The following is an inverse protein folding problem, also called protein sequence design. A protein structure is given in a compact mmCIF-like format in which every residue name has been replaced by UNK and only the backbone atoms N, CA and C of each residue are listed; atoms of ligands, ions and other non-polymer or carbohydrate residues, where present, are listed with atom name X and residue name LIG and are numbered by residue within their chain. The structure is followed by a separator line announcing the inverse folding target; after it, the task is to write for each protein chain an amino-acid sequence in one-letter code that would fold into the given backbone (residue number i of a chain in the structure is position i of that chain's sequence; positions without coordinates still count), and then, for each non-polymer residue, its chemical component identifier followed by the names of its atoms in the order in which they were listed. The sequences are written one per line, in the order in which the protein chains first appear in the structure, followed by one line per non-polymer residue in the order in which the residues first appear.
data_IF_041866459467
#
_entry.id   IF_041866459467
#
_cell.length_a   1.000
_cell.length_b   1.000
_cell.length_c   1.000
_cell.angle_alpha   90.00
_cell.angle_beta   90.00
_cell.angle_gamma   90.00
#
_symmetry.space_group_name_H-M   'P 1'
#
loop_
_entity.id
_entity.type
_entity.pdbx_description
1 polymer ?
#
# COMPACT_ATOMS: atom_id res chain seq x y z
N UNK A 1 16.12 18.61 35.16
CA UNK A 1 15.76 18.38 33.58
C UNK A 1 16.66 16.90 34.03
N UNK A 2 15.19 15.54 33.86
CA UNK A 2 15.80 14.38 33.47
C UNK A 2 15.73 14.01 32.39
N UNK A 3 16.86 13.62 31.73
CA UNK A 3 17.35 13.21 30.26
C UNK A 3 16.82 11.57 30.30
N UNK A 4 15.99 11.11 30.34
CA UNK A 4 15.49 9.26 29.97
C UNK A 4 16.36 9.17 28.83
N UNK A 5 16.98 8.56 29.27
CA UNK A 5 18.09 7.56 28.32
C UNK A 5 16.84 6.74 27.74
N UNK A 6 16.01 6.91 26.53
CA UNK A 6 15.39 5.89 25.76
C UNK A 6 16.00 5.06 24.99
N UNK A 7 16.37 3.92 25.67
CA UNK A 7 17.67 2.63 24.84
C UNK A 7 16.41 2.41 23.57
N UNK A 8 16.58 2.38 22.29
CA UNK A 8 15.51 2.38 21.22
C UNK A 8 16.07 0.65 21.23
N UNK A 9 14.84 -0.12 21.22
CA UNK A 9 15.04 -1.35 21.50
C UNK A 9 14.54 -1.80 19.67
N UNK A 10 15.97 -2.29 19.18
CA UNK A 10 16.16 -2.78 18.18
C UNK A 10 15.18 -4.12 17.23
N UNK A 11 14.84 -4.40 16.95
CA UNK A 11 14.08 -5.82 16.17
C UNK A 11 14.74 -6.13 14.99
N UNK A 12 15.30 -7.20 14.83
CA UNK A 12 16.13 -7.51 13.83
C UNK A 12 15.60 -9.02 13.06
N UNK A 13 15.62 -9.31 11.90
CA UNK A 13 15.30 -10.73 11.33
C UNK A 13 15.68 -10.74 10.36
N UNK A 14 15.39 -12.60 10.07
CA UNK A 14 15.24 -12.43 8.29
C UNK A 14 14.25 -13.92 8.05
N UNK A 15 13.42 -13.44 7.05
CA UNK A 15 12.57 -14.00 6.63
C UNK A 15 13.04 -15.68 5.75
N UNK A 16 12.85 -16.76 6.61
CA UNK A 16 13.48 -17.82 5.83
C UNK A 16 12.91 -18.04 4.72
N UNK A 17 11.84 -17.68 3.99
CA UNK A 17 10.85 -18.50 3.15
C UNK A 17 11.70 -17.58 1.55
N UNK A 18 12.01 -16.27 1.93
CA UNK A 18 12.50 -15.21 0.53
C UNK A 18 13.80 -14.40 1.23
N UNK A 19 14.78 -15.00 2.26
CA UNK A 19 15.97 -14.58 2.61
C UNK A 19 15.53 -13.28 2.81
N UNK A 20 14.49 -12.14 2.88
CA UNK A 20 14.74 -10.86 3.62
C UNK A 20 15.18 -10.76 4.75
N UNK A 21 16.19 -9.75 4.85
CA UNK A 21 16.14 -9.22 5.94
C UNK A 21 15.61 -7.95 6.17
N UNK A 22 15.09 -8.17 7.76
CA UNK A 22 14.58 -6.28 8.36
C UNK A 22 15.02 -6.04 9.33
N UNK A 23 15.03 -5.11 9.49
CA UNK A 23 15.36 -4.48 11.35
C UNK A 23 14.34 -2.96 11.37
N UNK A 24 13.88 -2.90 12.64
CA UNK A 24 12.87 -1.94 13.05
C UNK A 24 13.93 -1.19 14.07
N UNK A 25 13.58 0.17 14.47
CA UNK A 25 14.15 1.13 15.24
C UNK A 25 12.45 2.01 15.47
N UNK A 26 12.21 2.30 16.96
CA UNK A 26 11.58 3.24 17.73
C UNK A 26 11.99 4.26 17.47
N UNK A 27 12.19 5.39 17.05
CA UNK A 27 12.95 7.05 16.83
C UNK A 27 11.87 7.90 18.15
N UNK A 28 10.73 7.79 18.27
CA UNK A 28 9.98 8.98 18.87
C UNK A 28 8.88 8.14 19.49
N UNK A 29 8.54 8.39 20.55
CA UNK A 29 7.57 7.68 21.45
C UNK A 29 6.83 8.81 22.26
N UNK A 30 6.00 9.32 21.65
CA UNK A 30 4.98 10.12 22.30
C UNK A 30 3.78 9.46 23.37
N UNK A 31 3.51 9.63 24.63
CA UNK A 31 2.64 9.42 25.41
C UNK A 31 1.79 9.59 24.91
N UNK A 32 0.39 9.01 25.18
CA UNK A 32 -0.90 9.63 25.33
C UNK A 32 -1.88 9.18 26.13
N UNK A 33 -2.87 10.17 26.49
CA UNK A 33 -4.20 9.47 27.54
C UNK A 33 -5.11 8.25 27.26
N UNK A 34 -4.46 7.77 26.38
CA UNK A 34 -5.25 6.31 25.42
C UNK A 34 -4.66 5.89 24.80
N UNK A 35 -3.78 6.66 23.94
CA UNK A 35 -2.87 5.66 22.62
C UNK A 35 -1.52 6.44 22.72
N UNK A 36 -0.21 5.84 22.97
CA UNK A 36 0.53 6.17 22.40
C UNK A 36 1.20 6.66 21.07
N UNK A 37 1.73 7.60 20.28
CA UNK A 37 1.89 8.01 18.85
C UNK A 37 3.41 7.22 19.05
N UNK A 38 3.85 6.28 18.47
CA UNK A 38 5.10 6.33 18.13
C UNK A 38 5.84 6.23 16.20
N UNK A 39 6.60 6.41 16.42
CA UNK A 39 7.57 7.07 15.62
C UNK A 39 8.26 5.19 15.20
N UNK A 40 7.59 4.52 14.30
CA UNK A 40 8.54 3.16 14.28
C UNK A 40 9.19 2.96 12.85
N UNK A 41 10.24 3.03 11.97
CA UNK A 41 10.84 3.25 10.95
C UNK A 41 11.29 1.80 10.86
N UNK A 42 10.73 0.93 9.38
CA UNK A 42 11.58 -0.25 9.58
C UNK A 42 12.45 -0.33 8.03
N UNK A 43 13.64 -0.73 7.93
CA UNK A 43 14.57 -1.41 6.86
C UNK A 43 13.58 -3.29 6.77
N UNK A 44 13.34 -3.23 4.85
CA UNK A 44 13.87 -3.96 3.99
C UNK A 44 14.47 -4.42 2.95
N UNK A 45 15.23 -5.18 3.50
CA UNK A 45 16.31 -5.73 2.15
C UNK A 45 15.80 -5.71 0.68
N UNK A 46 14.22 -6.08 0.74
CA UNK A 46 13.69 -6.71 -0.61
C UNK A 46 12.71 -5.25 -1.17
N UNK A 47 12.73 -4.44 -0.24
CA UNK A 47 11.90 -3.37 -0.51
C UNK A 47 12.97 -2.43 -1.79
N UNK A 48 12.55 -2.22 -3.33
CA UNK A 48 12.81 -1.26 -4.12
C UNK A 48 11.90 0.09 -3.95
N UNK A 49 11.06 0.88 -3.02
CA UNK A 49 10.83 1.70 -2.59
C UNK A 49 11.46 2.35 -2.02
N UNK A 50 11.53 3.97 -2.01
CA UNK A 50 12.02 5.08 -1.40
C UNK A 50 11.12 5.44 -0.51
N UNK A 51 11.52 5.47 0.74
CA UNK A 51 10.51 6.06 1.79
C UNK A 51 10.83 7.34 2.48
N UNK A 52 10.70 7.85 3.93
CA UNK A 52 10.58 8.62 4.51
C UNK A 52 12.42 9.01 4.88
N UNK A 53 12.53 7.74 5.09
CA UNK A 53 13.97 7.59 5.67
C UNK A 53 14.78 7.26 5.12
N UNK A 54 14.67 6.99 4.03
CA UNK A 54 15.60 6.46 2.77
C UNK A 54 15.39 4.52 1.57
N UNK A 55 15.84 4.40 1.11
CA UNK A 55 15.99 3.45 0.17
C UNK A 55 15.51 1.87 1.23
N UNK A 56 14.30 1.65 0.97
CA UNK A 56 13.89 0.18 1.89
C UNK A 56 13.71 0.35 2.85
N UNK A 57 13.54 1.74 3.63
CA UNK A 57 12.98 2.53 4.77
C UNK A 57 11.72 2.71 4.66
N UNK A 58 10.45 2.17 5.38
CA UNK A 58 8.89 2.66 5.56
C UNK A 58 8.71 2.68 6.98
N UNK A 59 7.17 3.68 7.25
CA UNK A 59 6.57 3.30 8.63
C UNK A 59 5.43 3.19 8.16
N UNK A 60 4.90 3.20 9.71
CA UNK A 60 3.21 2.71 9.37
C UNK A 60 2.72 3.98 8.80
N UNK A 61 2.41 5.36 8.26
CA UNK A 61 2.21 6.80 8.36
C UNK A 61 2.51 6.72 6.42
N UNK A 62 3.17 5.37 5.84
CA UNK A 62 3.74 6.29 4.43
C UNK A 62 2.85 4.50 4.17
N UNK A 63 1.88 4.21 5.03
CA UNK A 63 0.71 3.12 3.89
C UNK A 63 0.37 3.71 2.82
N UNK A 64 0.06 3.28 1.47
CA UNK A 64 -0.84 4.01 0.89
C UNK A 64 -1.61 2.83 0.37
N UNK A 65 -3.03 3.46 -0.07
CA UNK A 65 -3.36 2.71 -1.74
C UNK A 65 -3.52 2.69 -2.90
N UNK A 66 -2.97 1.62 -3.76
CA UNK A 66 -2.94 1.55 -5.02
C UNK A 66 -4.04 1.13 -5.98
N UNK A 67 -4.86 1.42 -6.82
CA UNK A 67 -5.92 1.24 -7.80
C UNK A 67 -5.23 -0.06 -8.67
N UNK A 68 -5.99 -0.89 -9.22
CA UNK A 68 -4.70 -2.18 -10.06
C UNK A 68 -6.16 -2.08 -11.15
N UNK A 69 -5.49 -2.58 -11.99
CA UNK A 69 -6.32 -2.36 -13.63
C UNK A 69 -7.34 -3.35 -13.73
N UNK A 70 -7.35 -4.22 -12.65
CA UNK A 70 -8.50 -5.52 -12.61
C UNK A 70 -9.38 -5.30 -11.99
N UNK A 71 -9.70 -3.96 -11.18
CA UNK A 71 -10.86 -3.72 -10.23
C UNK A 71 -10.30 -3.23 -9.12
N UNK A 72 -9.36 -4.10 -8.69
CA UNK A 72 -8.51 -4.81 -7.16
C UNK A 72 -7.76 -3.50 -7.08
N UNK A 73 -7.44 -3.68 -5.03
CA UNK A 73 -6.82 -2.26 -4.73
C UNK A 73 -5.66 -3.23 -4.35
N UNK A 74 -4.33 -2.57 -3.97
CA UNK A 74 -3.45 -3.00 -3.70
C UNK A 74 -2.97 -2.22 -2.72
N UNK A 75 -3.14 -2.62 -1.00
CA UNK A 75 -2.56 -1.69 -0.07
C UNK A 75 -0.95 -1.69 0.43
N UNK A 76 0.05 -0.93 -0.33
CA UNK A 76 1.13 -0.80 -0.02
C UNK A 76 1.42 -0.82 2.02
N UNK A 77 1.67 -1.80 2.70
CA UNK A 77 1.61 -1.74 4.11
C UNK A 77 3.24 -1.05 4.21
N UNK A 78 3.01 -0.11 5.62
CA UNK A 78 4.63 0.34 5.76
C UNK A 78 5.29 0.98 5.24
N UNK A 79 5.35 1.73 3.98
CA UNK A 79 5.85 1.94 2.94
C UNK A 79 7.10 1.01 2.11
N UNK A 80 7.32 0.31 3.18
CA UNK A 80 8.56 -1.10 3.11
C UNK A 80 7.98 -1.91 2.83
N UNK A 81 7.21 -2.90 1.45
CA UNK A 81 7.55 -3.48 0.61
C UNK A 81 5.93 -4.50 1.12
N UNK A 82 5.64 -5.05 2.28
CA UNK A 82 4.31 -5.57 2.60
C UNK A 82 3.27 -4.88 1.89
N UNK A 83 2.58 -5.71 0.77
CA UNK A 83 1.16 -5.67 0.42
C UNK A 83 0.28 -6.43 0.54
N UNK A 84 -0.90 -5.83 0.77
CA UNK A 84 -2.65 -6.66 0.85
C UNK A 84 -2.87 -6.51 -0.65
N UNK A 85 -3.26 -7.46 -0.92
CA UNK A 85 -4.57 -7.26 -2.39
C UNK A 85 -6.02 -7.14 -1.86
N UNK A 86 -7.05 -6.59 -2.50
CA UNK A 86 -8.32 -6.90 -2.19
C UNK A 86 -8.65 -6.69 -3.36
N UNK A 87 -9.87 -7.85 -3.42
CA UNK A 87 -10.39 -7.57 -4.91
C UNK A 87 -12.40 -7.59 -4.85
N UNK A 88 -13.00 -7.42 -5.84
CA UNK A 88 -14.56 -7.18 -5.82
C UNK A 88 -14.65 -8.75 -5.73
N UNK A 89 -15.86 -9.38 -5.48
CA UNK A 89 -16.18 -11.02 -5.79
C UNK A 89 -16.21 -11.50 -7.32
N UNK A 90 -16.31 -10.49 -8.10
CA UNK A 90 -16.03 -10.66 -9.35
C UNK A 90 -15.03 -9.67 -10.09
N UNK A 91 -13.61 -10.18 -10.35
CA UNK A 91 -12.37 -9.15 -10.51
C UNK A 91 -12.82 -9.28 -12.08
N UNK A 92 -12.08 -7.83 -12.77
CA UNK A 92 -11.79 -7.85 -14.41
C UNK A 92 -11.06 -9.33 -14.87
N UNK A 93 -11.43 -9.89 -15.51
CA UNK A 93 -10.59 -10.66 -16.58
C UNK A 93 -9.47 -10.18 -16.65
N UNK A 94 -8.27 -11.12 -16.48
CA UNK A 94 -6.97 -11.03 -16.67
C UNK A 94 -6.28 -10.39 -17.40
N UNK A 95 -7.20 -10.97 -18.65
CA UNK A 95 -6.38 -10.98 -19.95
C UNK A 95 -7.21 -9.74 -20.41
N UNK A 96 -8.30 -8.87 -20.32
CA UNK A 96 -8.91 -7.61 -20.70
C UNK A 96 -8.26 -6.47 -19.50
N UNK A 97 -7.64 -6.72 -18.71
CA UNK A 97 -6.82 -6.15 -17.31
C UNK A 97 -5.17 -6.31 -18.04
N UNK A 98 -4.75 -7.10 -18.62
CA UNK A 98 -3.59 -7.14 -19.37
C UNK A 98 -3.59 -6.06 -20.78
N UNK A 99 -4.61 -6.36 -21.43
CA UNK A 99 -4.79 -5.56 -22.64
C UNK A 99 -5.43 -4.18 -22.40
N UNK A 100 -5.77 -4.06 -21.47
CA UNK A 100 -5.60 -2.39 -21.19
C UNK A 100 -4.24 -1.69 -20.57
N UNK A 101 -3.48 -2.27 -20.15
CA UNK A 101 -2.22 -1.89 -19.79
C UNK A 101 -1.20 -2.05 -20.89
N UNK A 102 -1.14 -2.89 -21.83
CA UNK A 102 -0.79 -2.61 -23.51
C UNK A 102 -1.11 -2.03 -24.18
N UNK A 103 -2.48 -1.76 -24.30
CA UNK A 103 -3.15 -0.66 -25.21
C UNK A 103 -2.51 1.27 -24.30
N UNK A 104 -2.62 1.77 -23.30
CA UNK A 104 -1.57 2.46 -22.77
C UNK A 104 0.04 2.61 -22.73
N UNK A 105 0.64 0.96 -22.68
CA UNK A 105 1.55 1.70 -22.93
C UNK A 105 1.85 1.55 -24.69
N UNK A 106 1.43 1.17 -25.97
CA UNK A 106 1.67 1.25 -27.37
C UNK A 106 0.98 2.99 -27.55
N UNK A 107 0.09 3.66 -26.64
CA UNK A 107 0.27 4.90 -27.03
C UNK A 107 1.15 6.07 -26.08
N UNK A 108 1.83 5.48 -25.48
CA UNK A 108 3.23 6.02 -25.10
C UNK A 108 4.88 5.42 -25.40
N UNK A 109 4.53 4.46 -26.31
CA UNK A 109 5.76 4.17 -26.79
C UNK A 109 5.68 3.38 -28.33
N UNK A 110 5.88 3.38 -28.96
CA UNK A 110 5.96 3.13 -30.63
C UNK A 110 6.61 1.60 -30.50
N UNK A 111 7.55 1.40 -29.77
CA UNK A 111 8.59 0.36 -30.17
C UNK A 111 7.80 -1.30 -30.06
N UNK A 112 6.49 -1.16 -29.72
CA UNK A 112 6.31 -2.39 -29.03
C UNK A 112 5.89 -3.08 -30.60
N UNK A 113 6.37 -4.14 -30.90
CA UNK A 113 6.09 -4.83 -31.98
C UNK A 113 4.87 -6.28 -31.81
N UNK A 114 4.59 -6.58 -33.16
CA UNK A 114 3.80 -8.20 -32.41
C UNK A 114 4.19 -9.16 -31.51
N UNK A 115 4.90 -9.12 -31.74
CA UNK A 115 5.57 -10.43 -31.19
C UNK A 115 6.10 -10.17 -29.93
N UNK A 116 6.74 -9.05 -29.43
CA UNK A 116 6.66 -8.61 -28.11
C UNK A 116 4.98 -7.69 -27.34
N UNK A 117 4.48 -7.89 -28.00
CA UNK A 117 3.00 -7.44 -27.51
C UNK A 117 2.39 -9.16 -26.93
N UNK A 118 2.53 -9.61 -28.04
CA UNK A 118 1.75 -11.20 -27.55
C UNK A 118 2.84 -11.75 -26.72
N UNK A 119 3.98 -11.82 -26.40
CA UNK A 119 4.95 -12.72 -25.34
C UNK A 119 4.45 -11.42 -23.87
N UNK A 120 4.03 -10.33 -23.96
CA UNK A 120 3.75 -9.51 -22.62
C UNK A 120 2.13 -9.61 -22.32
N UNK A 121 1.36 -9.70 -23.25
CA UNK A 121 0.10 -10.48 -22.72
C UNK A 121 -0.18 -11.05 -22.24
N UNK A 122 0.83 -12.57 -22.68
CA UNK A 122 0.80 -13.94 -21.97
C UNK A 122 1.60 -13.38 -20.42
N UNK A 123 2.65 -12.71 -20.19
CA UNK A 123 3.15 -12.74 -18.84
C UNK A 123 2.71 -12.10 -18.01
N UNK A 124 1.64 -10.77 -19.05
CA UNK A 124 0.91 -9.85 -17.60
C UNK A 124 -0.20 -10.98 -17.33
N UNK A 125 -1.28 -11.71 -18.30
CA UNK A 125 -2.39 -12.67 -17.90
C UNK A 125 -2.01 -13.15 -16.90
N UNK A 126 -1.01 -13.88 -16.93
CA UNK A 126 -0.25 -14.80 -15.88
C UNK A 126 0.00 -14.04 -14.56
N UNK A 127 0.28 -13.01 -14.40
CA UNK A 127 1.28 -12.46 -13.15
C UNK A 127 0.36 -11.25 -12.43
N UNK A 128 -0.24 -11.30 -11.42
CA UNK A 128 -1.17 -10.53 -11.17
C UNK A 128 -0.27 -8.91 -10.59
N UNK A 129 0.88 -9.43 -9.84
CA UNK A 129 1.92 -8.65 -9.36
C UNK A 129 2.65 -8.05 -10.41
N UNK A 130 2.95 -8.61 -11.23
CA UNK A 130 3.57 -7.60 -12.57
C UNK A 130 2.51 -7.11 -13.38
N UNK A 131 1.09 -7.31 -13.38
CA UNK A 131 -0.17 -6.41 -13.92
C UNK A 131 -0.31 -4.95 -13.17
N UNK A 132 0.05 -5.34 -11.64
CA UNK A 132 0.21 -4.22 -10.83
C UNK A 132 1.39 -3.16 -10.95
N UNK A 133 2.31 -3.70 -11.20
CA UNK A 133 3.06 -2.85 -11.45
C UNK A 133 3.97 -2.19 -12.67
N UNK A 134 3.26 -2.97 -13.97
CA UNK A 134 3.05 -2.22 -15.27
C UNK A 134 2.07 -1.03 -15.16
N UNK A 135 1.01 -1.48 -14.14
CA UNK A 135 -0.34 -0.45 -14.26
C UNK A 135 0.39 0.90 -13.72
N UNK A 136 1.39 0.93 -12.56
CA UNK A 136 1.49 2.33 -12.28
C UNK A 136 2.77 2.59 -12.77
N UNK A 137 3.69 2.04 -13.18
CA UNK A 137 4.71 2.44 -13.95
C UNK A 137 4.19 2.95 -15.30
N UNK A 138 2.96 2.49 -15.89
CA UNK A 138 2.66 3.55 -17.42
C UNK A 138 1.40 4.22 -16.75
N UNK A 139 1.11 4.53 -15.47
CA UNK A 139 0.03 5.08 -14.92
C UNK A 139 -1.52 5.09 -15.47
N UNK A 140 -2.06 3.83 -15.44
CA UNK A 140 -2.90 3.59 -16.41
C UNK A 140 -3.96 3.25 -15.10
N UNK A 141 -5.02 4.49 -15.73
CA UNK A 141 -6.06 4.81 -14.62
C UNK A 141 -6.97 3.66 -14.65
N UNK A 142 -7.23 3.54 -13.42
CA UNK A 142 -9.01 2.04 -13.26
C UNK A 142 -9.97 3.38 -12.46
N UNK A 143 -11.31 3.10 -13.13
CA UNK A 143 -11.82 2.98 -12.10
C UNK A 143 -12.95 2.04 -11.42
N UNK A 144 -13.02 2.10 -10.02
CA UNK A 144 -14.08 1.46 -8.88
C UNK A 144 -14.96 1.81 -8.72
N UNK A 145 -16.51 0.97 -8.93
CA UNK A 145 -17.18 1.90 -8.53
C UNK A 145 -17.38 2.32 -6.78
N UNK A 146 -17.92 3.43 -6.98
CA UNK A 146 -18.26 3.59 -5.49
C UNK A 146 -19.12 3.15 -4.40
N UNK A 147 -19.39 2.38 -3.42
CA UNK A 147 -20.07 1.51 -2.80
C UNK A 147 -19.63 0.13 -3.06
N UNK A 148 -19.12 -0.73 -3.96
CA UNK A 148 -18.41 -1.32 -3.90
C UNK A 148 -17.16 -2.16 -2.65
N UNK A 149 -17.43 -2.87 -2.16
CA UNK A 149 -16.56 -3.98 -1.55
C UNK A 149 -15.65 -5.21 -1.94
N UNK A 150 -14.39 -4.73 -1.57
CA UNK A 150 -13.55 -5.70 -2.25
C UNK A 150 -12.29 -6.24 -0.77
N UNK A 151 -12.52 -7.65 -0.78
CA UNK A 151 -12.09 -8.70 -0.01
C UNK A 151 -10.56 -8.98 -0.35
N UNK A 152 -10.23 -9.78 1.19
CA UNK A 152 -8.47 -9.80 1.12
C UNK A 152 -8.52 -11.16 2.28
N UNK A 153 -7.82 -12.30 1.75
CA UNK A 153 -7.82 -13.16 3.15
C UNK A 153 -6.38 -13.42 3.31
N UNK A 154 -5.18 -12.33 2.83
CA UNK A 154 -3.70 -12.76 2.79
C UNK A 154 -3.50 -12.60 4.42
N UNK A 155 -4.02 -11.97 5.07
CA UNK A 155 -3.91 -11.49 6.26
C UNK A 155 -4.93 -11.57 7.55
N UNK A 156 -6.01 -12.52 7.18
CA UNK A 156 -7.15 -12.83 8.10
C UNK A 156 -7.96 -11.97 7.45
N UNK A 157 -9.32 -12.27 7.45
CA UNK A 157 -10.69 -11.64 6.68
C UNK A 157 -10.53 -10.38 7.03
N UNK A 158 -10.31 -9.17 5.86
CA UNK A 158 -10.16 -7.65 5.31
C UNK A 158 -11.29 -7.45 4.67
N UNK A 159 -11.50 -6.11 4.87
CA UNK A 159 -12.38 -5.64 3.68
C UNK A 159 -12.09 -4.22 3.49
N UNK A 160 -12.08 -3.44 2.22
CA UNK A 160 -12.22 -2.43 2.04
C UNK A 160 -13.15 -1.99 1.20
N UNK A 161 -14.21 -1.15 1.41
CA UNK A 161 -15.14 -0.35 0.81
C UNK A 161 -14.93 0.73 0.27
N UNK A 162 -15.36 0.76 -0.71
CA UNK A 162 -15.17 2.02 -1.98
C UNK A 162 -15.70 3.55 -1.27
N UNK A 163 -15.65 4.12 -1.05
CA UNK A 163 -16.42 5.36 -0.95
C UNK A 163 -16.43 6.59 -1.80
N UNK A 164 -17.49 7.63 -2.00
CA UNK A 164 -17.20 8.68 -3.17
C UNK A 164 -15.99 9.61 -3.12
N UNK A 165 -15.66 9.49 -1.88
CA UNK A 165 -14.29 10.38 -1.93
C UNK A 165 -12.86 9.73 -1.84
N UNK A 166 -13.06 8.60 -1.46
CA UNK A 166 -11.73 7.92 -0.84
C UNK A 166 -12.18 5.92 -0.80
N UNK A 167 -11.47 5.55 0.80
CA UNK A 167 -11.57 4.13 0.76
C UNK A 167 -11.41 3.63 2.05
N UNK A 168 -11.93 2.69 2.76
CA UNK A 168 -11.85 2.72 3.74
C UNK A 168 -11.47 1.25 4.61
N UNK A 169 -10.79 0.62 4.88
CA UNK A 169 -10.48 -0.62 4.96
C UNK A 169 -10.25 -0.93 6.37
N UNK A 170 -11.27 -1.85 6.86
CA UNK A 170 -11.51 -2.91 7.96
C UNK A 170 -10.78 -4.25 8.43
N UNK A 171 -9.87 -4.03 9.28
CA UNK A 171 -9.47 -5.18 9.84
C UNK A 171 -9.88 -5.96 10.42
N UNK A 172 -9.66 -7.16 11.02
CA UNK A 172 -10.38 -7.99 11.96
C UNK A 172 -10.33 -7.02 13.63
N UNK A 173 -9.09 -7.09 13.82
CA UNK A 173 -9.05 -6.28 15.30
C UNK A 173 -9.41 -4.90 14.99
N UNK A 174 -10.86 -4.84 14.18
CA UNK A 174 -11.93 -3.69 14.51
C UNK A 174 -11.08 -2.50 14.06
N UNK A 175 -9.93 -2.14 13.83
CA UNK A 175 -9.06 -1.08 13.41
C UNK A 175 -9.33 -0.40 12.00
N UNK A 176 -9.78 0.79 12.00
CA UNK A 176 -10.00 1.55 10.23
C UNK A 176 -9.10 2.11 9.98
N UNK A 177 -9.04 2.13 8.59
CA UNK A 177 -7.98 3.02 8.00
C UNK A 177 -8.63 4.02 6.54
N UNK A 178 -8.19 4.82 7.14
CA UNK A 178 -9.16 5.88 6.00
C UNK A 178 -7.87 6.19 4.90
N UNK A 179 -8.44 6.08 3.44
CA UNK A 179 -7.42 6.58 1.97
C UNK A 179 -8.43 7.51 1.59
N UNK A 180 -7.43 8.82 0.94
CA UNK A 180 -8.21 9.56 -0.02
C UNK A 180 -8.27 9.22 -1.28
N UNK A 181 -8.95 9.44 -1.70
CA UNK A 181 -9.04 9.11 -3.31
C UNK A 181 -8.51 8.78 -3.99
N UNK A 182 -7.03 9.77 -3.66
CA UNK A 182 -5.52 8.96 -4.63
C UNK A 182 -4.74 8.11 -3.70
N UNK A 183 -5.23 7.57 -2.69
CA UNK A 183 -4.46 6.26 -2.05
C UNK A 183 -3.79 7.07 -1.20
N UNK A 184 -3.75 8.16 -0.52
CA UNK A 184 -2.93 8.47 0.48
C UNK A 184 -3.30 8.31 1.76
N UNK A 185 -2.62 7.61 2.81
CA UNK A 185 -3.71 7.76 4.25
C UNK A 185 -4.18 8.64 5.21
N UNK A 186 -5.33 8.58 5.32
CA UNK A 186 -6.07 10.08 5.99
C UNK A 186 -6.35 10.27 7.23
N UNK A 187 -6.39 8.72 7.56
CA UNK A 187 -7.09 8.81 8.96
C UNK A 187 -6.88 7.08 9.46
N UNK A 188 -6.69 6.98 10.58
CA UNK A 188 -6.19 5.79 11.07
C UNK A 188 -7.65 5.88 12.80
N UNK A 189 -8.14 4.51 12.83
CA UNK A 189 -8.99 4.71 13.98
C UNK A 189 -9.17 2.97 14.22
N UNK A 190 -8.66 2.95 16.02
CA UNK A 190 -8.54 1.49 16.21
C UNK A 190 -10.07 1.57 16.66
N UNK A 191 -10.21 0.00 17.27
CA UNK A 191 -11.57 -0.71 18.15
C UNK A 191 -12.03 0.39 19.73
N UNK A 192 -10.97 1.60 20.21
CA UNK A 192 -11.71 1.72 21.29
C UNK A 192 -11.76 3.19 20.22
N UNK A 193 -11.44 3.78 19.12
CA UNK A 193 -12.58 5.11 18.64
C UNK A 193 -11.01 5.85 18.50
N UNK A 194 -9.70 5.59 19.50
CA UNK A 194 -8.91 6.26 19.29
C UNK A 194 -8.56 6.77 17.43
N UNK A 195 -7.74 8.29 17.36
CA UNK A 195 -8.22 8.47 15.81
C UNK A 195 -6.81 9.01 15.51
N UNK A 196 -5.80 8.54 15.01
CA UNK A 196 -4.87 9.23 14.00
C UNK A 196 -4.97 10.03 12.87
N UNK A 197 -5.18 11.56 12.77
CA UNK A 197 -5.35 11.99 11.77
C UNK A 197 -4.23 12.93 10.97
N UNK A 198 -4.20 12.46 9.39
CA UNK A 198 -3.05 13.16 8.55
C UNK A 198 -3.34 14.12 7.47
N UNK A 199 -2.74 15.07 8.01
CA UNK A 199 -2.63 16.02 6.94
C UNK A 199 -1.51 16.62 6.25
N UNK A 200 -2.09 16.42 4.35
CA UNK A 200 -0.81 16.53 4.11
C UNK A 200 -0.65 17.77 3.28
N UNK A 201 0.24 18.92 2.84
CA UNK A 201 0.16 19.99 2.47
C UNK A 201 1.37 19.78 1.03
N UNK A 202 0.56 19.98 -0.03
CA UNK A 202 1.54 19.67 -1.70
C UNK A 202 2.21 18.31 -1.57
N UNK A 203 1.13 17.14 -1.31
CA UNK A 203 1.65 15.91 -1.47
C UNK A 203 2.60 14.99 -0.15
N UNK A 204 2.92 16.05 0.21
CA UNK A 204 3.61 15.84 1.72
C UNK A 204 2.51 15.63 2.64
N UNK A 205 3.44 14.98 3.77
CA UNK A 205 2.40 14.92 5.10
C UNK A 205 3.20 16.01 5.75
N UNK A 206 2.23 16.99 6.62
CA UNK A 206 2.73 17.82 7.25
C UNK A 206 2.31 18.03 8.69
N UNK A 207 1.40 17.27 9.13
CA UNK A 207 0.75 17.44 10.69
C UNK A 207 0.39 15.56 10.89
N UNK A 208 0.63 15.29 11.94
CA UNK A 208 -0.13 14.17 12.44
C UNK A 208 -0.99 14.83 13.61
N UNK A 209 -2.51 14.25 14.28
CA UNK A 209 -2.79 14.64 15.56
C UNK A 209 -3.77 13.35 15.99
#
# INVERSE_FOLDING_TARGET
IFLSLVTSAAFAGVNLKNGNFYISYTDIVVPGTGKTLDMTRTYNSKSTEKGWFGFGWGNIFETKLVKSPDGCVVIHEHGAGGTTRFCPKNPVDPGKAAQRIVDVMKKKSQAITAVTEKSLLKKLKGNAELRHAYARKFNVKTKIASGSTLYSNQRGIQEVKVLKDGFVRKSNDGKKEFFTKFGALKKITDKNKYTIEFTYKEKQLFSLK
#
